data_IF_937025994093
#
_entry.id   IF_937025994093
#
_cell.length_a   1.000
_cell.length_b   1.000
_cell.length_c   1.000
_cell.angle_alpha   90.00
_cell.angle_beta   90.00
_cell.angle_gamma   90.00
#
_symmetry.space_group_name_H-M   'P 1'
#
loop_
_entity.id
_entity.type
_entity.pdbx_description
1 polymer ?
#
# COMPACT_ATOMS: atom_id res chain seq x y z
N UNK A 1 -16.24 20.47 14.88
CA UNK A 1 -14.95 21.11 14.09
C UNK A 1 -14.38 22.28 14.73
N UNK A 2 -14.59 23.59 14.35
CA UNK A 2 -14.22 24.76 14.99
C UNK A 2 -14.25 24.73 16.85
N UNK A 3 -15.21 24.18 17.19
CA UNK A 3 -15.64 24.57 19.15
C UNK A 3 -14.39 23.70 19.16
N UNK A 4 -13.93 22.29 18.53
CA UNK A 4 -12.81 21.35 19.29
C UNK A 4 -11.17 22.34 18.83
N UNK A 5 -11.25 22.59 17.73
CA UNK A 5 -9.83 23.76 17.36
C UNK A 5 -9.65 24.89 18.33
N UNK A 6 -10.72 25.55 18.72
CA UNK A 6 -10.60 26.42 19.42
C UNK A 6 -9.96 25.58 21.03
N UNK A 7 -10.96 24.80 21.41
CA UNK A 7 -10.60 24.33 22.85
C UNK A 7 -8.93 23.39 22.93
N UNK A 8 -8.38 23.21 21.78
CA UNK A 8 -6.96 22.58 21.67
C UNK A 8 -6.00 24.31 21.79
N UNK A 9 -6.86 25.18 20.93
CA UNK A 9 -6.01 26.50 21.21
C UNK A 9 -6.00 27.05 21.85
N UNK A 10 -7.11 27.26 23.04
CA UNK A 10 -7.12 27.75 24.37
C UNK A 10 -6.47 27.02 25.18
N UNK A 11 -6.01 25.67 25.28
CA UNK A 11 -5.40 24.84 26.06
C UNK A 11 -3.75 24.94 25.80
N UNK A 12 -3.29 25.18 24.24
CA UNK A 12 -2.28 25.30 24.22
C UNK A 12 -1.82 26.59 24.32
N UNK A 13 -2.52 27.48 24.37
CA UNK A 13 -2.91 29.29 25.13
C UNK A 13 -2.29 29.82 26.44
N UNK A 14 -3.10 28.70 27.19
CA UNK A 14 -3.34 28.86 28.71
C UNK A 14 -2.20 28.00 29.67
N UNK A 15 -2.28 26.68 28.73
CA UNK A 15 -1.13 25.55 29.74
C UNK A 15 -0.17 25.83 29.33
N UNK A 16 0.48 26.05 27.98
CA UNK A 16 2.15 26.10 27.58
C UNK A 16 2.45 27.26 27.59
N UNK A 17 4.03 27.52 27.96
CA UNK A 17 4.95 28.56 28.41
C UNK A 17 5.24 28.78 26.39
N UNK A 18 4.83 30.19 26.44
CA UNK A 18 5.37 30.72 24.76
C UNK A 18 6.21 29.78 24.46
N UNK A 19 7.31 29.80 24.84
CA UNK A 19 8.76 28.96 23.78
C UNK A 19 8.16 27.12 24.02
N UNK A 20 7.55 27.07 24.80
CA UNK A 20 6.87 25.22 24.53
C UNK A 20 5.93 25.56 23.40
N UNK A 21 5.12 26.44 23.21
CA UNK A 21 4.07 26.82 22.03
C UNK A 21 4.45 26.72 20.67
N UNK A 22 5.45 27.75 20.97
CA UNK A 22 6.21 27.56 19.32
C UNK A 22 7.27 26.65 19.40
N UNK A 23 7.37 26.00 20.20
CA UNK A 23 8.44 24.75 19.84
C UNK A 23 7.29 23.48 19.33
N UNK A 24 6.57 23.43 20.29
CA UNK A 24 5.10 22.25 19.65
C UNK A 24 4.76 22.66 18.46
N UNK A 25 4.38 23.76 18.19
CA UNK A 25 3.91 24.33 16.71
C UNK A 25 4.94 24.25 15.30
N UNK A 26 6.34 24.55 15.99
CA UNK A 26 7.30 24.57 15.30
C UNK A 26 7.46 22.72 14.80
N UNK A 27 7.29 21.67 15.23
CA UNK A 27 7.43 20.60 15.31
C UNK A 27 6.31 19.65 15.49
N UNK A 28 5.10 20.00 15.35
CA UNK A 28 4.17 19.29 15.03
C UNK A 28 3.36 19.22 13.61
N UNK A 29 3.48 20.69 13.18
CA UNK A 29 3.41 21.06 11.73
C UNK A 29 4.56 21.00 10.84
N UNK A 30 6.15 20.99 11.44
CA UNK A 30 6.99 21.05 10.55
C UNK A 30 7.90 20.16 10.43
N UNK A 31 7.89 18.87 9.71
CA UNK A 31 8.42 17.68 9.69
C UNK A 31 9.86 17.59 10.34
N UNK A 32 10.87 16.72 11.23
CA UNK A 32 12.28 16.85 11.32
C UNK A 32 12.63 17.11 10.46
N UNK A 33 12.51 16.79 8.93
CA UNK A 33 12.85 17.68 7.85
C UNK A 33 13.48 18.69 7.69
N UNK A 34 12.65 19.28 7.89
CA UNK A 34 12.89 21.22 8.38
C UNK A 34 14.75 21.60 9.55
N UNK A 35 15.02 20.66 9.83
CA UNK A 35 15.55 20.97 10.80
C UNK A 35 17.18 20.86 9.97
N UNK A 36 16.98 20.15 9.07
CA UNK A 36 18.20 20.08 7.57
C UNK A 36 17.75 21.82 6.79
N UNK A 37 16.74 21.91 6.84
CA UNK A 37 16.43 22.96 5.82
C UNK A 37 16.45 24.29 6.43
N UNK A 38 16.51 24.69 7.79
CA UNK A 38 16.61 25.76 8.74
C UNK A 38 18.41 26.10 8.95
N UNK A 39 18.76 25.22 8.46
CA UNK A 39 20.64 25.21 8.40
C UNK A 39 20.48 24.86 10.06
N UNK A 40 20.07 24.76 10.92
CA UNK A 40 20.37 24.31 12.48
C UNK A 40 20.98 22.57 12.43
N UNK A 41 21.75 22.79 13.51
CA UNK A 41 22.47 21.43 13.71
C UNK A 41 21.78 20.80 15.10
N UNK A 42 21.62 19.25 14.59
CA UNK A 42 20.71 18.45 15.87
C UNK A 42 21.36 18.65 17.31
N UNK A 43 22.78 18.63 17.81
CA UNK A 43 23.16 18.95 18.75
C UNK A 43 23.08 20.54 19.18
N UNK A 44 22.29 21.71 18.43
CA UNK A 44 21.89 22.90 19.11
C UNK A 44 21.44 22.67 20.58
N UNK A 45 21.81 23.64 21.50
CA UNK A 45 21.44 23.95 23.38
C UNK A 45 20.14 23.70 23.23
N UNK A 46 19.38 24.37 22.68
CA UNK A 46 18.02 23.87 22.21
C UNK A 46 17.39 22.61 21.99
N UNK A 47 17.76 21.97 21.03
CA UNK A 47 17.41 20.72 21.36
C UNK A 47 17.76 19.83 21.76
N UNK A 48 18.89 19.76 22.34
CA UNK A 48 19.87 18.82 23.86
C UNK A 48 19.09 19.26 25.02
N UNK A 49 18.12 20.25 25.30
CA UNK A 49 18.35 20.58 26.81
C UNK A 49 16.67 20.56 26.69
N UNK A 50 15.70 20.63 25.77
CA UNK A 50 13.96 20.79 25.72
C UNK A 50 13.47 19.95 24.61
N UNK A 51 14.20 18.95 23.93
CA UNK A 51 13.26 18.40 22.33
C UNK A 51 13.75 16.61 23.49
N UNK A 52 14.99 16.83 23.38
CA UNK A 52 15.91 15.41 23.71
C UNK A 52 15.30 14.72 24.63
N UNK A 53 15.05 15.33 26.20
CA UNK A 53 14.52 14.33 27.60
C UNK A 53 13.27 14.74 27.04
N UNK A 54 12.59 15.22 26.04
CA UNK A 54 10.61 14.92 25.87
C UNK A 54 10.66 14.35 25.10
N UNK A 55 10.82 14.07 23.94
CA UNK A 55 10.95 12.75 23.18
C UNK A 55 10.02 12.11 23.29
N UNK A 56 10.18 11.16 24.38
CA UNK A 56 8.81 10.20 24.47
C UNK A 56 7.44 10.72 24.68
N UNK A 57 7.36 11.85 25.20
CA UNK A 57 6.09 12.79 25.55
C UNK A 57 5.55 13.04 23.85
N UNK A 58 6.67 13.64 23.00
CA UNK A 58 6.29 14.02 21.90
C UNK A 58 5.53 13.06 20.97
N UNK A 59 6.34 11.82 20.84
CA UNK A 59 5.98 10.42 20.22
C UNK A 59 4.91 10.22 20.87
N UNK A 60 4.36 10.48 21.76
CA UNK A 60 2.40 9.53 22.40
C UNK A 60 2.05 10.58 22.16
N UNK A 61 2.39 12.04 21.93
CA UNK A 61 1.16 13.45 21.96
C UNK A 61 1.03 13.23 20.36
N UNK A 62 1.85 12.44 19.90
CA UNK A 62 1.49 12.39 18.15
C UNK A 62 1.15 11.29 18.07
N UNK A 63 1.11 10.06 18.75
CA UNK A 63 0.23 8.91 18.22
C UNK A 63 -1.14 9.01 19.02
N UNK A 64 -1.14 9.79 20.04
CA UNK A 64 -2.85 10.11 20.91
C UNK A 64 -3.37 11.00 19.91
N UNK A 65 -2.76 11.94 19.16
CA UNK A 65 -3.76 12.90 17.75
C UNK A 65 -3.89 12.30 17.11
N UNK A 66 -2.96 10.80 16.50
CA UNK A 66 -3.27 10.41 15.66
C UNK A 66 -4.16 9.07 15.95
N UNK A 67 -4.33 8.70 17.28
CA UNK A 67 -5.72 8.10 17.60
C UNK A 67 -6.73 8.86 17.30
N UNK A 68 -7.03 10.15 18.28
CA UNK A 68 -8.34 10.70 18.30
C UNK A 68 -8.92 11.27 17.26
N UNK A 69 -8.26 11.32 15.58
CA UNK A 69 -8.39 11.83 14.40
C UNK A 69 -8.56 10.58 13.45
N UNK A 70 -8.46 9.57 14.05
CA UNK A 70 -8.36 8.02 12.89
C UNK A 70 -7.71 8.54 12.04
N UNK A 71 -6.40 9.50 12.32
CA UNK A 71 -5.64 9.21 11.26
C UNK A 71 -4.36 8.13 11.58
N UNK A 72 -4.59 7.09 12.12
CA UNK A 72 -3.43 6.06 12.76
C UNK A 72 -3.26 5.41 11.11
N UNK A 73 -2.02 5.27 10.96
CA UNK A 73 -1.13 4.74 9.76
C UNK A 73 -2.51 3.51 9.70
N UNK A 74 -2.84 3.10 8.22
CA UNK A 74 -3.67 2.04 8.04
C UNK A 74 -3.16 0.57 8.03
N UNK A 75 -3.20 -0.21 8.97
CA UNK A 75 -2.67 -1.55 8.83
C UNK A 75 -2.52 -1.97 7.83
N UNK A 76 -1.38 -2.48 7.10
CA UNK A 76 -1.37 -3.23 5.89
C UNK A 76 -1.69 -4.91 5.86
N UNK A 77 -1.52 -4.99 7.16
CA UNK A 77 -2.69 -6.06 7.34
C UNK A 77 -3.57 -6.44 7.03
N UNK A 78 -4.30 -7.19 6.66
CA UNK A 78 -5.53 -7.85 5.60
C UNK A 78 -5.79 -8.24 7.14
N UNK A 79 -6.58 -7.68 8.29
CA UNK A 79 -7.77 -8.56 8.70
C UNK A 79 -8.54 -9.11 8.42
N UNK A 80 -8.20 -10.62 7.95
CA UNK A 80 -9.58 -11.47 7.51
C UNK A 80 -11.19 -10.92 7.84
N UNK A 81 -11.52 -10.66 6.74
CA UNK A 81 -13.04 -10.33 6.71
C UNK A 81 -13.76 -11.18 7.89
N UNK A 82 -14.46 -10.18 9.34
CA UNK A 82 -14.87 -10.87 9.66
C UNK A 82 -16.21 -11.16 9.38
N UNK A 83 -16.42 -12.71 8.81
CA UNK A 83 -17.16 -13.24 8.20
C UNK A 83 -18.72 -13.16 9.36
N UNK A 84 -19.30 -12.02 9.86
CA UNK A 84 -20.53 -12.05 10.53
C UNK A 84 -21.45 -12.91 10.20
N UNK A 85 -21.68 -14.09 10.86
CA UNK A 85 -22.79 -15.28 10.39
C UNK A 85 -23.99 -14.35 9.46
N UNK A 86 -24.47 -13.24 9.51
CA UNK A 86 -24.97 -12.43 8.68
C UNK A 86 -24.67 -12.14 7.16
N UNK A 87 -23.51 -12.03 7.14
CA UNK A 87 -22.94 -12.16 5.74
C UNK A 87 -23.04 -13.57 5.37
N UNK A 88 -22.94 -14.72 6.32
CA UNK A 88 -22.70 -16.22 5.75
C UNK A 88 -24.19 -16.58 4.84
N UNK A 89 -25.22 -15.72 5.90
CA UNK A 89 -26.68 -15.65 5.11
C UNK A 89 -27.03 -15.35 4.26
N UNK A 90 -26.30 -14.02 3.86
CA UNK A 90 -26.77 -13.66 3.01
C UNK A 90 -25.76 -13.68 1.74
N UNK A 91 -24.65 -14.63 2.00
CA UNK A 91 -24.07 -15.28 0.47
C UNK A 91 -24.77 -16.48 0.15
N UNK A 92 -25.42 -17.50 1.29
CA UNK A 92 -26.04 -18.25 1.26
C UNK A 92 -27.32 -17.82 0.66
N UNK A 93 -28.12 -16.89 0.69
CA UNK A 93 -29.59 -16.37 0.08
C UNK A 93 -28.57 -15.99 -1.57
N UNK A 94 -27.71 -15.65 -1.66
CA UNK A 94 -27.56 -14.92 -3.08
C UNK A 94 -27.33 -16.06 -3.98
N UNK A 95 -26.72 -17.45 -3.44
CA UNK A 95 -26.50 -18.71 -4.14
C UNK A 95 -27.59 -19.29 -4.11
N UNK A 96 -28.21 -19.49 -3.82
CA UNK A 96 -29.96 -19.97 -3.46
C UNK A 96 -31.08 -19.71 -4.92
N UNK A 97 -30.70 -18.42 -4.71
CA UNK A 97 -31.40 -17.54 -5.65
C UNK A 97 -30.82 -16.78 -7.27
N UNK A 98 -29.43 -17.74 -7.31
CA UNK A 98 -28.95 -17.42 -7.67
C UNK A 98 -28.19 -16.23 -8.30
N UNK A 99 -28.10 -15.52 -7.93
CA UNK A 99 -28.39 -14.18 -7.90
C UNK A 99 -27.18 -13.47 -8.66
N UNK A 100 -25.98 -14.41 -8.40
CA UNK A 100 -24.62 -14.04 -9.38
C UNK A 100 -24.76 -14.52 -10.75
N UNK A 101 -25.65 -15.49 -10.93
CA UNK A 101 -25.88 -16.01 -12.43
C UNK A 101 -26.64 -14.89 -13.07
N UNK A 102 -26.44 -14.52 -14.50
CA UNK A 102 -27.04 -13.66 -15.58
C UNK A 102 -28.47 -14.34 -15.67
N UNK A 103 -30.12 -13.86 -15.91
CA UNK A 103 -30.71 -13.97 -16.11
C UNK A 103 -31.73 -13.91 -16.61
N UNK A 104 -32.20 -14.04 -18.31
CA UNK A 104 -32.87 -13.30 -18.82
C UNK A 104 -34.41 -13.18 -18.37
N UNK A 105 -34.88 -12.04 -18.52
CA UNK A 105 -35.62 -11.28 -17.55
C UNK A 105 -35.52 -10.24 -16.23
N UNK A 106 -34.17 -10.24 -16.31
CA UNK A 106 -34.07 -9.00 -15.46
C UNK A 106 -33.58 -7.85 -16.06
N UNK A 107 -34.01 -7.05 -16.51
CA UNK A 107 -33.62 -5.76 -17.09
C UNK A 107 -34.20 -4.72 -16.25
N UNK A 108 -32.77 -3.84 -16.05
CA UNK A 108 -33.18 -2.40 -15.09
C UNK A 108 -33.48 -1.28 -16.06
N UNK A 109 -34.08 -1.80 -16.38
CA UNK A 109 -34.71 -0.47 -17.83
C UNK A 109 -33.13 -0.92 -19.41
N UNK A 110 -32.00 -1.95 -19.17
CA UNK A 110 -31.38 -1.91 -20.40
C UNK A 110 -31.39 -3.52 -20.60
N UNK A 111 -31.83 -4.06 -21.35
CA UNK A 111 -31.47 -5.29 -21.92
C UNK A 111 -29.50 -5.61 -22.00
N UNK A 112 -29.43 -6.24 -20.32
CA UNK A 112 -27.85 -6.44 -20.58
C UNK A 112 -27.27 -8.13 -21.48
N UNK A 113 -27.07 -8.03 -22.42
CA UNK A 113 -26.61 -9.16 -22.60
C UNK A 113 -25.66 -10.10 -22.00
N UNK A 114 -25.81 -11.68 -21.94
CA UNK A 114 -25.59 -12.50 -21.62
C UNK A 114 -23.63 -12.97 -22.21
N UNK A 115 -22.94 -11.47 -21.60
CA UNK A 115 -21.87 -11.69 -22.00
C UNK A 115 -20.63 -13.02 -21.42
N UNK A 116 -21.14 -13.72 -20.33
CA UNK A 116 -20.57 -14.16 -19.05
C UNK A 116 -20.38 -15.75 -19.77
N UNK A 117 -21.93 -16.33 -20.16
CA UNK A 117 -22.20 -17.38 -20.96
C UNK A 117 -21.44 -17.27 -22.28
N UNK A 118 -21.71 -16.51 -22.94
CA UNK A 118 -20.75 -16.22 -24.17
C UNK A 118 -19.26 -16.30 -24.25
N UNK A 119 -18.93 -16.00 -23.25
CA UNK A 119 -17.58 -16.16 -22.91
C UNK A 119 -16.78 -17.40 -22.53
N UNK A 120 -17.75 -18.27 -21.50
CA UNK A 120 -17.89 -19.42 -21.46
C UNK A 120 -17.43 -20.68 -22.82
N UNK A 121 -18.27 -20.51 -23.75
CA UNK A 121 -18.73 -21.11 -25.21
C UNK A 121 -17.90 -20.38 -25.68
N UNK A 122 -16.90 -19.43 -26.05
CA UNK A 122 -15.83 -18.97 -25.96
C UNK A 122 -14.46 -19.93 -26.08
N UNK A 123 -14.80 -20.08 -25.02
CA UNK A 123 -13.59 -20.57 -24.11
C UNK A 123 -13.28 -22.41 -24.29
N UNK A 124 -14.40 -22.73 -24.38
CA UNK A 124 -14.95 -24.00 -25.03
C UNK A 124 -14.64 -24.65 -26.14
N UNK A 125 -15.13 -23.42 -27.34
CA UNK A 125 -14.45 -23.85 -28.55
C UNK A 125 -13.29 -23.07 -29.32
N UNK A 126 -12.09 -23.21 -28.05
CA UNK A 126 -10.70 -23.44 -28.45
C UNK A 126 -10.02 -22.36 -28.30
N UNK A 127 -10.43 -20.98 -27.51
CA UNK A 127 -9.75 -19.93 -26.79
C UNK A 127 -8.41 -20.25 -25.91
N UNK A 128 -9.23 -21.44 -24.90
CA UNK A 128 -8.41 -22.48 -23.72
C UNK A 128 -7.06 -23.12 -25.05
N UNK A 129 -7.20 -23.40 -26.32
CA UNK A 129 -5.94 -23.90 -26.30
C UNK A 129 -5.40 -22.91 -27.23
N UNK A 130 -5.75 -21.56 -27.58
CA UNK A 130 -5.02 -20.84 -28.23
C UNK A 130 -4.40 -20.35 -26.99
N UNK A 131 -4.82 -19.82 -25.83
CA UNK A 131 -3.95 -19.36 -24.65
C UNK A 131 -2.77 -20.53 -23.99
N UNK A 132 -3.14 -21.68 -24.47
CA UNK A 132 -2.31 -22.70 -23.84
C UNK A 132 -0.66 -22.84 -24.90
N UNK A 133 -1.18 -22.59 -26.35
CA UNK A 133 -0.12 -22.07 -27.33
C UNK A 133 0.48 -21.13 -27.51
N UNK A 134 -0.03 -20.13 -26.75
CA UNK A 134 0.67 -18.79 -26.68
C UNK A 134 1.44 -18.53 -25.67
N UNK A 135 1.27 -19.60 -24.51
CA UNK A 135 1.78 -19.72 -23.14
C UNK A 135 3.25 -20.52 -23.24
N UNK A 136 2.63 -21.62 -24.07
CA UNK A 136 3.92 -22.53 -24.12
C UNK A 136 5.09 -21.90 -24.97
N UNK A 137 4.73 -21.03 -26.28
CA UNK A 137 5.41 -20.51 -27.06
C UNK A 137 6.33 -19.52 -26.10
N UNK A 138 5.38 -18.68 -25.55
CA UNK A 138 6.32 -17.80 -24.86
C UNK A 138 7.24 -18.17 -23.57
N UNK A 139 6.99 -19.54 -23.10
CA UNK A 139 7.77 -19.83 -22.20
C UNK A 139 8.96 -20.98 -23.12
N UNK A 140 8.75 -21.63 -24.20
CA UNK A 140 9.74 -21.68 -25.00
C UNK A 140 11.25 -20.34 -24.93
N UNK A 141 10.64 -19.66 -25.44
CA UNK A 141 11.17 -18.24 -26.05
C UNK A 141 12.14 -17.84 -24.59
N UNK A 142 11.93 -18.04 -23.69
CA UNK A 142 12.23 -17.65 -22.27
C UNK A 142 13.21 -18.76 -21.89
N UNK A 143 12.84 -20.01 -22.24
CA UNK A 143 14.48 -20.49 -22.26
C UNK A 143 15.29 -20.94 -23.20
N UNK A 144 15.03 -20.37 -24.31
CA UNK A 144 15.89 -20.83 -25.21
C UNK A 144 16.89 -19.23 -25.03
N UNK A 145 16.20 -18.46 -24.78
CA UNK A 145 16.80 -17.28 -23.98
C UNK A 145 17.91 -16.98 -23.10
N UNK A 146 17.77 -17.99 -21.71
CA UNK A 146 18.55 -18.36 -20.87
C UNK A 146 19.53 -19.12 -21.51
N UNK A 147 19.21 -19.94 -22.11
CA UNK A 147 20.14 -20.96 -22.75
C UNK A 147 20.97 -20.24 -23.39
N UNK A 148 21.05 -19.35 -24.48
CA UNK A 148 21.60 -18.23 -24.96
C UNK A 148 22.57 -17.57 -24.47
N UNK A 149 22.38 -16.98 -22.89
CA UNK A 149 22.63 -16.27 -22.16
C UNK A 149 24.02 -16.80 -21.38
N UNK A 150 23.36 -18.59 -21.21
CA UNK A 150 24.45 -19.13 -20.68
C UNK A 150 25.90 -19.02 -21.41
N UNK A 151 25.21 -19.85 -22.16
CA UNK A 151 26.20 -20.00 -23.60
C UNK A 151 27.33 -18.88 -23.69
N UNK A 152 26.99 -17.25 -23.63
CA UNK A 152 27.40 -16.55 -23.44
C UNK A 152 28.30 -15.86 -22.77
N UNK A 153 28.05 -16.54 -21.17
CA UNK A 153 28.67 -16.55 -19.81
C UNK A 153 29.81 -17.30 -19.95
N UNK A 154 29.62 -18.85 -20.94
CA UNK A 154 30.35 -19.94 -20.25
C UNK A 154 31.54 -19.23 -21.62
N UNK A 155 31.45 -18.33 -22.31
CA UNK A 155 32.67 -18.13 -23.86
C UNK A 155 32.91 -16.77 -22.89
N UNK A 156 32.62 -15.91 -21.94
CA UNK A 156 32.85 -14.93 -21.61
C UNK A 156 34.24 -15.08 -20.66
N UNK A 157 33.99 -16.30 -19.67
CA UNK A 157 35.25 -16.90 -18.79
C UNK A 157 36.03 -17.88 -19.52
N UNK A 158 36.04 -18.36 -20.49
CA UNK A 158 36.93 -18.94 -21.11
C UNK A 158 37.61 -17.53 -21.82
N UNK A 159 37.64 -16.76 -22.05
CA UNK A 159 38.86 -15.12 -22.28
C UNK A 159 39.49 -14.83 -21.37
N UNK A 160 39.09 -14.92 -20.50
CA UNK A 160 39.71 -14.98 -19.06
C UNK A 160 41.23 -15.68 -18.77
N UNK A 161 41.12 -16.84 -19.28
CA UNK A 161 42.14 -17.68 -18.67
C UNK A 161 43.68 -17.80 -19.76
N UNK A 162 43.18 -17.08 -20.47
CA UNK A 162 44.21 -16.98 -21.63
C UNK A 162 45.41 -16.02 -21.79
N UNK A 163 44.89 -15.12 -20.30
CA UNK A 163 46.05 -13.81 -20.40
C UNK A 163 47.04 -14.07 -18.99
N UNK A 164 47.79 -15.30 -18.95
CA UNK A 164 49.06 -15.15 -18.24
C UNK A 164 50.35 -15.01 -19.02
N UNK A 165 51.22 -13.88 -18.94
CA UNK A 165 52.31 -14.23 -19.86
C UNK A 165 53.33 -14.57 -18.87
N UNK A 166 53.82 -15.24 -19.99
CA UNK A 166 55.16 -16.34 -18.74
C UNK A 166 56.28 -15.66 -18.06
#
# INVERSE_FOLDING_TARGET
YMRYMLDLYVLLEFECSPEHKEALLNNFLFNLDMVKRRGGDFDDKFYRKTISPNVLNFLQIKANIESAFDLKRRSKSHTSPHLRDETKILLQMYKEDKLHLFRSGRSMGHAALNRFDRGYQRLADGKMNDYLKRSSTYAKILTSMESDREKLRLAQGNMDVDIQPR
#
